data_IF_716565078982
#
_entry.id   IF_716565078982
#
_cell.length_a   1.000
_cell.length_b   1.000
_cell.length_c   1.000
_cell.angle_alpha   90.00
_cell.angle_beta   90.00
_cell.angle_gamma   90.00
#
_symmetry.space_group_name_H-M   'P 1'
#
loop_
_entity.id
_entity.type
_entity.pdbx_description
1 polymer ?
#
# COMPACT_ATOMS: atom_id res chain seq x y z
N UNK A 1 7.97 -14.22 -10.90
CA UNK A 1 7.61 -14.70 -9.91
C UNK A 1 7.43 -13.19 -8.97
N UNK A 2 6.28 -13.01 -8.37
CA UNK A 2 6.79 -11.94 -7.65
C UNK A 2 6.46 -12.45 -5.89
N UNK A 3 7.86 -11.78 -5.43
CA UNK A 3 8.12 -12.30 -3.66
C UNK A 3 6.85 -11.77 -2.54
N UNK A 4 6.52 -12.89 -1.82
CA UNK A 4 5.71 -12.18 -0.96
C UNK A 4 6.17 -11.37 0.15
N UNK A 5 7.10 -10.80 0.15
CA UNK A 5 7.88 -10.84 1.74
C UNK A 5 7.40 -8.95 1.53
N UNK A 6 7.01 -8.98 3.18
CA UNK A 6 6.54 -7.68 3.69
C UNK A 6 7.45 -6.30 3.10
N UNK A 7 7.56 -4.96 2.82
CA UNK A 7 8.90 -4.47 2.61
C UNK A 7 8.12 -3.10 3.31
N UNK A 8 7.17 -2.89 3.82
CA UNK A 8 7.34 -1.59 4.81
C UNK A 8 5.71 -1.80 5.47
N UNK A 9 5.65 -1.25 6.40
CA UNK A 9 4.66 -1.20 7.36
C UNK A 9 4.20 -0.29 8.58
N UNK A 10 3.41 1.00 9.15
CA UNK A 10 2.74 1.71 10.23
C UNK A 10 1.79 1.01 10.08
N UNK A 11 1.59 1.73 11.84
CA UNK A 11 0.56 1.44 12.19
C UNK A 11 0.26 2.31 13.49
N UNK A 12 -1.14 2.53 13.26
CA UNK A 12 -1.84 3.52 14.01
C UNK A 12 -3.36 2.86 14.98
N UNK A 13 -3.78 3.33 16.19
CA UNK A 13 -5.17 2.92 16.47
C UNK A 13 -6.78 3.07 15.26
N UNK A 14 -6.03 4.30 14.33
CA UNK A 14 -6.88 4.81 13.39
C UNK A 14 -6.43 4.82 11.52
N UNK A 15 -6.77 3.93 10.54
CA UNK A 15 -6.44 4.02 9.42
C UNK A 15 -6.44 5.04 8.20
N UNK A 16 -5.44 5.92 9.24
CA UNK A 16 -4.88 7.30 8.13
C UNK A 16 -4.31 7.08 6.74
N UNK A 17 -3.74 8.13 5.92
CA UNK A 17 -3.73 8.29 4.85
C UNK A 17 -1.81 8.39 4.97
N UNK A 18 -0.97 8.69 6.36
CA UNK A 18 -0.16 8.94 6.44
C UNK A 18 0.66 7.63 7.06
N UNK A 19 0.17 6.74 7.62
CA UNK A 19 0.41 5.81 7.60
C UNK A 19 1.01 4.23 6.07
N UNK A 20 -0.24 4.66 5.13
CA UNK A 20 0.11 3.99 3.89
C UNK A 20 1.35 4.75 3.34
N UNK A 21 1.59 5.95 3.37
CA UNK A 21 2.93 7.05 2.57
C UNK A 21 4.23 6.30 3.48
N UNK A 22 3.89 6.02 4.64
CA UNK A 22 4.97 5.71 5.42
C UNK A 22 5.54 3.86 4.88
N UNK A 23 4.36 3.48 5.18
CA UNK A 23 5.28 1.88 4.25
C UNK A 23 5.03 1.91 3.40
N UNK A 24 4.70 2.83 2.18
CA UNK A 24 4.94 2.83 0.49
C UNK A 24 6.54 3.25 0.77
N UNK A 25 7.14 4.76 1.71
CA UNK A 25 8.34 4.61 1.61
C UNK A 25 9.40 3.60 2.13
N UNK A 26 8.79 3.33 3.00
CA UNK A 26 9.72 2.37 3.50
C UNK A 26 10.15 1.37 2.56
N UNK A 27 9.14 0.90 1.86
CA UNK A 27 9.34 -0.09 0.63
C UNK A 27 10.16 0.05 -0.10
N UNK A 28 9.71 1.42 -0.64
CA UNK A 28 10.91 2.40 -1.75
C UNK A 28 12.17 1.99 -1.35
N UNK A 29 12.70 2.35 -0.32
CA UNK A 29 13.61 2.93 0.30
C UNK A 29 14.50 1.62 0.45
N UNK A 30 13.89 0.32 1.06
CA UNK A 30 14.43 -0.86 1.03
C UNK A 30 14.84 -1.67 -0.28
N UNK A 31 13.63 -1.64 -1.30
CA UNK A 31 13.73 -2.36 -2.46
C UNK A 31 13.99 -1.38 -3.80
N UNK A 32 14.17 -0.27 -3.23
CA UNK A 32 14.97 1.22 -4.45
C UNK A 32 14.24 0.70 -6.16
N UNK A 33 12.79 0.55 -6.09
CA UNK A 33 11.83 -0.09 -7.34
C UNK A 33 12.24 1.01 -8.83
N UNK A 34 12.62 0.59 -9.67
CA UNK A 34 12.71 1.07 -11.27
C UNK A 34 11.12 1.61 -11.29
N UNK A 35 11.16 2.60 -11.95
CA UNK A 35 10.09 3.48 -12.64
C UNK A 35 9.04 2.76 -13.18
N UNK A 36 7.43 2.84 -13.40
CA UNK A 36 6.42 1.73 -14.11
C UNK A 36 6.33 1.05 -13.13
N UNK A 37 6.69 0.74 -11.78
CA UNK A 37 5.76 -0.50 -10.83
C UNK A 37 4.75 -0.23 -10.42
N UNK A 38 3.60 -0.97 -10.90
CA UNK A 38 2.18 -0.99 -10.37
C UNK A 38 2.10 -1.18 -8.86
N UNK A 39 1.64 -0.48 -8.28
CA UNK A 39 1.21 -0.18 -7.34
C UNK A 39 -0.72 -0.33 -7.04
N UNK A 40 -0.80 -2.17 -6.74
CA UNK A 40 -2.37 -2.14 -6.72
C UNK A 40 -2.77 -2.20 -5.19
N UNK A 41 -4.29 -2.34 -5.18
CA UNK A 41 -4.19 -1.81 -4.12
C UNK A 41 -6.09 -2.12 -3.98
N UNK A 42 -6.89 -1.83 -3.05
CA UNK A 42 -8.22 -1.66 -2.61
C UNK A 42 -8.99 0.13 -2.49
N UNK A 43 -9.94 -0.17 -3.41
CA UNK A 43 -10.44 1.33 -3.08
C UNK A 43 -10.64 2.03 -1.91
N UNK A 44 -9.68 2.62 -1.00
CA UNK A 44 -9.97 2.91 0.23
C UNK A 44 -9.62 4.64 0.20
N UNK A 45 -10.13 5.09 1.05
CA UNK A 45 -10.13 6.93 0.97
C UNK A 45 -8.39 7.37 1.24
N UNK A 46 -7.87 6.46 2.77
CA UNK A 46 -6.41 6.50 2.34
C UNK A 46 -5.51 6.64 0.78
N UNK A 47 -5.48 5.52 0.30
CA UNK A 47 -5.07 5.09 -1.01
C UNK A 47 -5.26 6.01 -1.85
N UNK A 48 -6.50 6.92 -2.11
CA UNK A 48 -7.29 8.03 -2.78
C UNK A 48 -6.75 9.25 -2.15
N UNK A 49 -5.87 9.45 -1.24
CA UNK A 49 -5.82 10.94 -0.35
C UNK A 49 -4.37 11.60 -1.52
N UNK A 50 -5.17 12.94 -1.57
CA UNK A 50 -3.80 13.25 -2.25
C UNK A 50 -2.34 13.48 -1.92
N UNK A 51 -2.00 13.43 -0.83
CA UNK A 51 -0.68 13.00 -0.50
C UNK A 51 -0.43 11.73 -0.97
N UNK A 52 -0.76 10.60 -1.05
CA UNK A 52 -0.55 9.23 -1.43
C UNK A 52 -0.37 9.28 -3.01
N UNK A 53 -1.12 10.27 -3.76
CA UNK A 53 -1.30 10.13 -5.17
C UNK A 53 0.10 11.20 -5.57
N UNK A 54 0.37 11.78 -4.91
CA UNK A 54 1.21 13.09 -5.22
C UNK A 54 2.90 12.08 -4.68
N UNK A 55 2.68 11.09 -3.70
CA UNK A 55 4.12 10.23 -3.33
C UNK A 55 4.29 9.48 -4.76
N UNK A 56 3.48 8.55 -4.50
CA UNK A 56 3.43 7.43 -6.08
C UNK A 56 4.14 8.07 -7.36
N UNK A 57 3.23 9.72 -7.55
CA UNK A 57 3.64 10.30 -8.58
C UNK A 57 5.24 10.70 -8.79
N UNK A 58 5.50 11.10 -7.48
CA UNK A 58 7.11 11.47 -7.42
C UNK A 58 7.76 10.23 -7.69
N UNK A 59 7.37 9.40 -7.19
CA UNK A 59 8.34 8.31 -7.40
C UNK A 59 8.57 7.38 -8.83
N UNK A 60 7.58 7.69 -9.81
CA UNK A 60 7.08 7.29 -10.74
C UNK A 60 6.88 5.93 -10.42
N UNK A 61 5.68 5.33 -9.89
CA UNK A 61 5.04 4.54 -9.48
C UNK A 61 3.42 4.68 -9.89
N UNK A 62 2.59 3.87 -10.84
CA UNK A 62 1.40 3.72 -11.38
C UNK A 62 0.36 3.40 -10.49
N UNK A 63 -0.99 3.47 -10.20
CA UNK A 63 -1.53 3.18 -9.28
C UNK A 63 -2.87 2.64 -9.75
N UNK A 64 -2.99 1.62 -9.18
CA UNK A 64 -4.28 0.33 -9.75
C UNK A 64 -5.11 0.15 -8.53
N UNK A 65 -6.32 0.30 -8.60
CA UNK A 65 -7.37 0.07 -7.42
C UNK A 65 -8.53 -1.27 -7.74
N UNK A 66 -8.71 -1.43 -6.69
CA UNK A 66 -9.82 -2.59 -7.41
C UNK A 66 -11.21 -1.93 -7.39
N UNK A 67 -12.42 -2.45 -7.90
CA UNK A 67 -13.87 -1.81 -7.51
C UNK A 67 -13.95 -1.94 -6.43
N UNK A 68 -15.00 -1.07 -6.05
CA UNK A 68 -15.95 -1.61 -4.22
C UNK A 68 -16.22 -2.65 -4.58
N UNK A 69 -16.16 -3.36 -3.63
CA UNK A 69 -16.73 -4.49 -3.42
C UNK A 69 -16.15 -5.69 -3.54
N UNK A 70 -14.77 -5.72 -4.01
CA UNK A 70 -14.04 -6.74 -4.63
C UNK A 70 -13.40 -7.65 -3.01
N UNK A 71 -14.28 -8.15 -2.09
CA UNK A 71 -13.62 -8.57 -0.79
C UNK A 71 -12.22 -9.91 -1.31
N UNK A 72 -12.53 -10.42 -2.22
CA UNK A 72 -11.31 -11.57 -2.82
C UNK A 72 -9.99 -10.94 -2.96
N UNK A 73 -9.64 -9.52 -3.52
CA UNK A 73 -8.27 -9.35 -3.80
C UNK A 73 -7.61 -8.88 -2.32
N UNK A 74 -8.45 -8.49 -1.58
CA UNK A 74 -7.86 -8.14 -0.40
C UNK A 74 -7.64 -9.17 1.20
N UNK A 75 -7.98 -10.44 0.64
CA UNK A 75 -7.95 -11.52 2.04
C UNK A 75 -6.71 -11.67 2.40
N UNK A 76 -5.68 -11.57 1.46
CA UNK A 76 -3.84 -11.98 1.81
C UNK A 76 -3.55 -10.33 2.90
N UNK A 77 -3.91 -9.48 2.62
CA UNK A 77 -3.75 -7.98 3.14
C UNK A 77 -4.17 -8.16 4.68
N UNK A 78 -5.59 -8.75 4.68
CA UNK A 78 -6.66 -8.29 5.78
C UNK A 78 -6.22 -9.70 6.49
N UNK A 79 -5.68 -10.94 6.17
CA UNK A 79 -5.42 -12.04 6.65
C UNK A 79 -3.59 -11.76 7.56
N UNK A 80 -3.25 -10.93 7.14
CA UNK A 80 -2.17 -10.62 7.45
C UNK A 80 -1.91 -9.62 8.45
N UNK A 81 -2.76 -8.51 8.29
CA UNK A 81 -3.21 -7.76 9.39
C UNK A 81 -4.02 -8.18 10.79
N UNK A 82 -4.66 -9.35 10.38
CA UNK A 82 -4.79 -9.95 11.60
C UNK A 82 -4.09 -10.60 12.36
N UNK A 83 -2.73 -10.85 11.60
CA UNK A 83 -1.76 -11.91 12.27
C UNK A 83 -0.66 -10.97 13.00
N UNK A 84 -0.96 -9.55 13.10
CA UNK A 84 0.32 -8.80 14.55
C UNK A 84 -0.98 -8.68 15.34
N UNK A 85 0.03 -9.18 16.78
CA UNK A 85 -0.70 -8.74 17.67
C UNK A 85 -0.68 -7.21 18.06
N UNK A 86 -1.60 -6.81 19.24
CA UNK A 86 -1.37 -5.41 19.37
C UNK A 86 -0.36 -4.76 19.84
#
# INVERSE_FOLDING_TARGET
MFSRQVVGWSMAAHMKAHLVNDALLMAIWKRKPEKGLLWHTDRGSQYASESHRKLLKQHGIQQSMSRKGNCWGNAVSASFFHALPN
#
